data_IF_917720656436
#
_entry.id   IF_917720656436
#
_cell.length_a   1.000
_cell.length_b   1.000
_cell.length_c   1.000
_cell.angle_alpha   90.00
_cell.angle_beta   90.00
_cell.angle_gamma   90.00
#
_symmetry.space_group_name_H-M   'P 1'
#
loop_
_entity.id
_entity.type
_entity.pdbx_description
1 polymer ?
#
# COMPACT_ATOMS: atom_id res chain seq x y z
N UNK A 1 -31.89 -12.37 11.48
CA UNK A 1 -31.37 -12.13 10.35
C UNK A 1 -31.10 -10.41 10.80
N UNK A 2 -30.34 -10.29 11.88
CA UNK A 2 -30.11 -8.73 12.56
C UNK A 2 -29.07 -8.30 12.62
N UNK A 3 -29.12 -6.92 12.42
CA UNK A 3 -28.15 -6.17 12.72
C UNK A 3 -26.50 -6.27 12.62
N UNK A 4 -26.11 -6.57 11.34
CA UNK A 4 -24.77 -6.08 10.84
C UNK A 4 -24.88 -4.85 10.94
N UNK A 5 -24.74 -3.98 12.29
CA UNK A 5 -24.86 -2.88 12.27
C UNK A 5 -23.43 -2.21 12.09
N UNK A 6 -23.85 -0.70 11.36
CA UNK A 6 -22.78 -0.19 11.01
C UNK A 6 -21.47 0.44 11.97
N UNK A 7 -21.68 -0.51 13.07
CA UNK A 7 -20.55 -0.41 13.82
C UNK A 7 -19.45 -1.43 13.19
N UNK A 8 -19.86 -2.43 12.20
CA UNK A 8 -18.89 -3.15 11.89
C UNK A 8 -17.72 -2.87 10.89
N UNK A 9 -18.66 -1.91 9.93
CA UNK A 9 -18.05 -1.60 8.63
C UNK A 9 -16.68 -0.18 9.92
N UNK A 10 -17.41 0.82 10.64
CA UNK A 10 -16.65 1.68 11.44
C UNK A 10 -15.30 0.87 12.05
N UNK A 11 -15.67 -0.48 12.46
CA UNK A 11 -14.85 -1.27 13.08
C UNK A 11 -13.81 -2.04 12.14
N UNK A 12 -14.40 -2.27 10.75
CA UNK A 12 -13.05 -2.84 9.72
C UNK A 12 -12.28 -1.55 9.20
N UNK A 13 -13.03 -0.49 9.05
CA UNK A 13 -12.88 1.00 8.96
C UNK A 13 -11.42 1.39 9.86
N UNK A 14 -12.04 1.66 10.77
CA UNK A 14 -10.64 1.99 12.04
C UNK A 14 -9.48 0.94 11.58
N UNK A 15 -9.65 -0.49 12.02
CA UNK A 15 -8.69 -1.49 12.26
C UNK A 15 -7.95 -1.29 11.08
N UNK A 16 -8.61 -1.28 9.77
CA UNK A 16 -7.11 -1.27 8.66
C UNK A 16 -6.77 0.03 8.20
N UNK A 17 -7.22 1.14 8.78
CA UNK A 17 -6.52 2.74 8.62
C UNK A 17 -5.54 2.61 9.65
N UNK A 18 -6.15 2.28 10.87
CA UNK A 18 -4.72 1.76 11.83
C UNK A 18 -3.45 1.35 11.33
N UNK A 19 -3.96 0.44 10.97
CA UNK A 19 -3.10 -0.92 10.16
C UNK A 19 -2.04 -0.24 9.29
N UNK A 20 -2.29 0.30 8.35
CA UNK A 20 -2.14 1.01 7.35
C UNK A 20 -1.27 2.96 7.36
N UNK A 21 -1.73 2.97 8.45
CA UNK A 21 -1.03 4.29 9.17
C UNK A 21 -0.02 4.02 9.79
N UNK A 22 0.40 2.66 10.17
CA UNK A 22 1.77 2.19 10.65
C UNK A 22 2.82 2.12 9.18
N UNK A 23 2.28 1.88 8.47
CA UNK A 23 3.13 1.40 6.85
C UNK A 23 4.26 2.96 6.78
N UNK A 24 3.28 3.90 6.76
CA UNK A 24 4.02 4.52 5.88
C UNK A 24 4.52 6.33 7.06
N UNK A 25 4.08 6.13 8.16
CA UNK A 25 4.26 7.26 9.60
C UNK A 25 5.62 8.00 9.23
N UNK A 26 7.17 6.95 8.75
CA UNK A 26 8.08 7.56 8.61
C UNK A 26 8.51 8.21 7.25
N UNK A 27 7.92 7.83 6.41
CA UNK A 27 7.77 8.71 5.09
C UNK A 27 7.94 10.48 5.15
N UNK A 28 7.20 11.15 5.96
CA UNK A 28 7.68 12.24 5.34
C UNK A 28 8.89 12.92 6.07
N UNK A 29 9.21 12.30 7.15
CA UNK A 29 10.28 12.56 7.83
C UNK A 29 11.58 11.85 7.73
N UNK A 30 11.93 11.35 6.77
CA UNK A 30 12.90 10.45 6.13
C UNK A 30 14.11 11.50 6.56
N UNK A 31 14.39 12.62 5.59
CA UNK A 31 15.01 13.48 6.31
C UNK A 31 15.89 13.46 7.78
N UNK A 32 14.72 13.69 8.50
CA UNK A 32 14.99 14.28 10.08
C UNK A 32 15.68 12.79 10.35
N UNK A 33 15.46 11.63 10.14
CA UNK A 33 15.45 10.47 10.67
C UNK A 33 16.94 9.94 10.34
N UNK A 34 17.23 10.41 8.77
CA UNK A 34 18.46 10.11 8.18
C UNK A 34 19.78 10.79 8.91
N UNK A 35 18.93 12.98 9.20
CA UNK A 35 20.25 13.05 10.62
C UNK A 35 20.34 12.56 11.52
N UNK A 36 19.44 12.05 12.52
CA UNK A 36 19.36 11.41 14.09
C UNK A 36 19.47 10.86 14.27
N UNK A 37 19.64 9.32 12.99
CA UNK A 37 20.35 8.10 13.27
C UNK A 37 22.01 8.39 12.18
N UNK A 38 22.43 9.16 11.94
CA UNK A 38 23.86 9.42 11.08
C UNK A 38 23.84 8.93 10.24
N UNK A 39 23.08 8.22 9.31
CA UNK A 39 22.57 7.21 8.38
C UNK A 39 22.57 7.42 6.77
N UNK A 40 23.04 7.01 5.93
CA UNK A 40 23.31 7.12 4.48
C UNK A 40 21.68 7.11 4.08
N UNK A 41 21.14 8.11 2.68
CA UNK A 41 20.21 8.19 2.18
C UNK A 41 19.41 6.51 1.85
N UNK A 42 20.12 6.07 1.52
CA UNK A 42 19.71 4.57 1.43
C UNK A 42 19.13 3.66 2.57
N UNK A 43 20.07 3.78 3.24
CA UNK A 43 19.56 3.14 4.48
C UNK A 43 18.34 3.61 5.41
N UNK A 44 18.05 4.56 5.14
CA UNK A 44 17.25 5.69 6.15
C UNK A 44 15.86 5.24 5.20
N UNK A 45 16.12 5.26 4.00
CA UNK A 45 14.95 4.38 3.59
C UNK A 45 14.22 3.05 3.67
N UNK A 46 15.19 2.24 4.60
CA UNK A 46 14.46 0.78 4.84
C UNK A 46 13.55 0.94 6.01
N UNK A 47 13.96 2.46 6.73
CA UNK A 47 12.49 2.82 7.53
C UNK A 47 11.22 2.23 7.27
N UNK A 48 10.88 2.83 5.67
CA UNK A 48 9.72 2.34 4.89
C UNK A 48 9.77 0.49 4.04
N UNK A 49 11.15 0.62 3.64
CA UNK A 49 11.05 -0.47 3.04
C UNK A 49 11.05 -1.97 3.50
N UNK A 50 11.27 -1.76 4.86
CA UNK A 50 11.67 -2.98 5.43
C UNK A 50 9.95 -3.36 5.99
N UNK A 51 9.42 -2.33 6.43
CA UNK A 51 8.04 -2.90 6.72
C UNK A 51 6.91 -3.27 4.93
N UNK A 52 7.80 -2.92 4.14
CA UNK A 52 7.10 -3.19 2.54
C UNK A 52 7.16 -4.50 2.47
N UNK A 53 8.85 -4.87 2.78
CA UNK A 53 9.17 -6.26 2.63
C UNK A 53 8.79 -7.55 3.47
N UNK A 54 8.61 -6.96 5.33
CA UNK A 54 7.53 -7.99 5.73
C UNK A 54 6.53 -8.43 5.10
N UNK A 55 5.34 -7.16 5.03
CA UNK A 55 4.38 -7.48 4.47
C UNK A 55 4.25 -8.25 3.32
N UNK A 56 4.92 -8.21 2.28
CA UNK A 56 5.18 -9.07 0.84
C UNK A 56 5.98 -10.27 1.10
N UNK A 57 6.46 -10.75 2.71
CA UNK A 57 6.93 -11.97 2.47
C UNK A 57 6.09 -12.97 3.33
N UNK A 58 5.30 -12.12 4.35
CA UNK A 58 4.14 -12.91 5.32
C UNK A 58 2.76 -12.46 4.58
N UNK A 59 2.27 -11.92 3.55
CA UNK A 59 0.81 -12.08 3.01
C UNK A 59 0.68 -13.25 2.90
N UNK A 60 1.55 -14.07 1.91
CA UNK A 60 1.06 -15.53 1.97
C UNK A 60 0.52 -16.08 2.72
N UNK A 61 1.85 -16.42 4.06
CA UNK A 61 1.83 -17.65 5.22
C UNK A 61 0.12 -16.90 5.73
N UNK A 62 0.13 -15.66 5.95
CA UNK A 62 -1.65 -15.21 6.64
C UNK A 62 -2.56 -15.47 5.86
N UNK A 63 -2.37 -15.20 4.52
CA UNK A 63 -3.45 -16.36 4.17
C UNK A 63 -3.82 -17.69 3.85
N UNK A 64 -2.88 -18.17 4.19
CA UNK A 64 -2.70 -19.83 4.81
C UNK A 64 -3.42 -19.94 6.32
N UNK A 65 -2.88 -18.79 6.46
CA UNK A 65 -3.45 -18.66 8.43
C UNK A 65 -4.81 -18.57 8.53
N UNK A 66 -5.42 -17.08 8.06
CA UNK A 66 -6.83 -16.90 7.88
C UNK A 66 -7.93 -18.20 7.71
N UNK A 67 -7.49 -19.52 6.60
CA UNK A 67 -8.33 -20.35 5.99
C UNK A 67 -8.22 -21.48 7.73
N UNK A 68 -6.97 -21.56 8.35
CA UNK A 68 -7.17 -22.58 9.36
C UNK A 68 -7.81 -21.99 10.66
N UNK A 69 -7.09 -20.65 10.82
CA UNK A 69 -7.52 -20.06 12.44
C UNK A 69 -8.20 -19.27 12.32
N UNK A 70 -9.32 -19.57 13.45
CA UNK A 70 -10.17 -18.25 13.58
C UNK A 70 -9.64 -17.02 13.50
N UNK A 71 -10.43 -15.92 13.42
CA UNK A 71 -9.76 -14.71 13.09
C UNK A 71 -9.53 -13.64 14.50
N UNK A 72 -9.64 -14.15 15.75
CA UNK A 72 -9.87 -13.35 16.94
C UNK A 72 -8.27 -13.47 17.03
N UNK A 73 -7.60 -14.47 17.78
CA UNK A 73 -6.42 -14.97 17.97
C UNK A 73 -5.14 -14.03 17.08
N UNK A 74 -5.83 -14.29 15.67
CA UNK A 74 -4.91 -13.67 14.62
C UNK A 74 -4.70 -11.97 14.57
N UNK A 75 -6.15 -11.38 14.92
CA UNK A 75 -6.37 -9.92 14.60
C UNK A 75 -5.25 -9.49 16.22
N UNK A 76 -5.80 -10.43 17.77
CA UNK A 76 -4.93 -9.92 18.65
C UNK A 76 -3.26 -10.03 18.70
N UNK A 77 -3.15 -10.95 18.39
CA UNK A 77 -1.65 -11.59 18.17
C UNK A 77 -1.28 -10.51 17.15
N UNK A 78 -1.99 -10.16 15.85
CA UNK A 78 -1.14 -9.05 15.11
C UNK A 78 -1.31 -7.57 15.40
N UNK A 79 -2.30 -7.36 16.05
CA UNK A 79 -2.05 -5.95 16.94
C UNK A 79 -1.23 -5.91 18.07
N UNK A 80 -1.35 -6.68 18.84
CA UNK A 80 -0.03 -6.49 19.96
C UNK A 80 1.09 -6.53 19.15
N UNK A 81 1.83 -7.46 17.93
CA UNK A 81 2.82 -7.26 17.57
C UNK A 81 3.40 -5.99 16.92
N UNK A 82 1.92 -5.62 16.13
CA UNK A 82 2.66 -4.19 15.48
C UNK A 82 2.44 -3.18 16.50
N UNK A 83 1.37 -3.31 17.32
CA UNK A 83 1.77 -2.33 18.28
C UNK A 83 3.19 -2.33 18.94
N UNK A 84 3.48 -3.22 19.60
CA UNK A 84 4.92 -3.56 20.08
C UNK A 84 5.99 -3.21 19.08
N UNK A 85 5.82 -3.50 17.71
CA UNK A 85 7.10 -2.85 17.24
C UNK A 85 6.97 -1.53 16.85
N UNK A 86 5.96 -0.82 16.99
CA UNK A 86 5.98 1.07 17.26
C UNK A 86 5.98 0.99 18.22
N UNK A 87 5.92 0.65 19.74
CA UNK A 87 7.01 0.86 20.63
C UNK A 87 8.29 0.84 21.08
N UNK A 88 8.70 0.07 19.94
CA UNK A 88 10.34 -0.40 20.56
C UNK A 88 10.66 1.00 19.24
N UNK A 89 10.08 1.42 17.98
CA UNK A 89 10.30 2.36 17.25
C UNK A 89 10.32 3.52 18.47
N UNK A 90 9.15 3.63 19.12
CA UNK A 90 9.23 5.03 19.75
C UNK A 90 10.43 5.14 20.73
N UNK A 91 11.00 4.50 21.19
CA UNK A 91 12.40 4.43 22.19
C UNK A 91 13.31 4.04 21.91
N UNK A 92 13.52 3.58 20.31
CA UNK A 92 14.70 3.18 20.17
C UNK A 92 15.84 4.32 19.90
N UNK A 93 16.60 4.20 19.90
CA UNK A 93 17.85 5.21 19.60
C UNK A 93 19.07 4.62 18.61
N UNK A 94 19.18 2.98 18.09
CA UNK A 94 19.82 2.51 17.94
C UNK A 94 18.43 2.12 16.27
N UNK A 95 19.59 2.57 15.31
CA UNK A 95 19.35 2.50 14.22
C UNK A 95 18.92 0.80 13.33
N UNK A 96 19.29 0.25 13.69
CA UNK A 96 19.38 -1.44 13.13
C UNK A 96 18.12 -2.18 14.41
N UNK A 97 17.39 -1.28 15.49
CA UNK A 97 16.59 -2.01 16.37
C UNK A 97 15.29 -1.58 15.99
N UNK A 98 15.83 0.06 15.07
CA UNK A 98 14.52 0.99 14.34
C UNK A 98 14.06 -0.43 13.41
N UNK A 99 14.72 -0.46 12.14
CA UNK A 99 14.83 -1.24 10.93
C UNK A 99 14.05 -3.06 11.41
N UNK A 100 14.51 -3.07 12.22
CA UNK A 100 14.31 -4.93 12.93
C UNK A 100 12.49 -4.27 13.90
N UNK A 101 12.79 -3.31 14.26
CA UNK A 101 10.55 -3.34 14.63
C UNK A 101 9.97 -2.68 13.28
N UNK A 102 10.60 -2.18 12.96
CA UNK A 102 9.73 -1.91 11.20
C UNK A 102 9.53 -3.26 10.41
N UNK A 103 10.64 -4.23 10.35
CA UNK A 103 10.53 -5.18 10.04
C UNK A 103 9.18 -5.94 10.18
N UNK A 104 9.14 -6.04 12.09
CA UNK A 104 8.48 -6.78 12.65
C UNK A 104 6.66 -6.22 12.38
N UNK A 105 6.82 -4.78 12.51
CA UNK A 105 5.66 -4.52 11.78
C UNK A 105 5.16 -4.78 10.70
N UNK A 106 5.75 -4.81 10.20
CA UNK A 106 5.27 -5.56 8.54
C UNK A 106 5.43 -6.83 8.17
N UNK A 107 5.95 -7.91 9.10
CA UNK A 107 5.52 -9.18 9.27
C UNK A 107 3.97 -9.22 9.50
N UNK A 108 3.42 -8.70 10.94
CA UNK A 108 2.13 -9.03 11.11
C UNK A 108 1.22 -7.85 10.84
N UNK A 109 1.56 -6.80 10.01
CA UNK A 109 0.27 -5.93 9.41
C UNK A 109 -0.77 -6.80 8.38
N UNK A 110 -0.65 -7.71 7.98
CA UNK A 110 -1.17 -8.55 6.87
C UNK A 110 -2.05 -9.66 7.72
N UNK A 111 -1.93 -10.10 9.63
CA UNK A 111 -2.90 -10.10 10.56
C UNK A 111 -4.22 -9.46 10.57
N UNK A 112 -4.02 -8.29 10.20
CA UNK A 112 -4.75 -7.06 10.69
C UNK A 112 -6.05 -6.75 8.85
N UNK A 113 -5.02 -6.99 8.04
CA UNK A 113 -5.43 -6.71 6.82
C UNK A 113 -5.60 -7.68 5.76
N UNK A 114 -5.01 -8.44 5.52
CA UNK A 114 -5.28 -9.79 4.54
C UNK A 114 -6.28 -10.72 5.33
N UNK A 115 -5.74 -11.47 6.46
CA UNK A 115 -6.95 -12.06 7.39
C UNK A 115 -7.60 -11.59 7.94
N UNK A 116 -8.63 -10.11 7.64
CA UNK A 116 -9.20 -9.61 8.24
C UNK A 116 -10.18 -9.29 6.59
N UNK A 117 -9.66 -9.03 5.23
CA UNK A 117 -10.66 -9.50 3.90
C UNK A 117 -10.76 -10.94 3.95
N UNK A 118 -10.02 -12.01 4.47
CA UNK A 118 -10.24 -12.63 3.79
C UNK A 118 -11.64 -13.63 5.04
N UNK A 119 -11.63 -12.99 6.19
CA UNK A 119 -13.21 -13.18 7.08
C UNK A 119 -14.15 -12.63 6.48
N UNK A 120 -14.07 -11.44 5.96
CA UNK A 120 -15.08 -10.68 5.57
C UNK A 120 -15.52 -11.36 4.70
N UNK A 121 -14.76 -12.13 3.53
CA UNK A 121 -15.50 -12.90 2.05
C UNK A 121 -15.73 -14.06 2.42
N UNK A 122 -15.45 -14.91 3.54
CA UNK A 122 -16.49 -15.70 4.08
C UNK A 122 -17.33 -15.94 4.59
N UNK A 123 -17.69 -14.40 5.81
CA UNK A 123 -18.78 -14.20 6.42
C UNK A 123 -19.74 -13.25 5.50
N UNK A 124 -19.52 -12.26 4.97
CA UNK A 124 -20.72 -11.34 4.36
C UNK A 124 -21.39 -12.04 3.09
N UNK A 125 -22.83 -12.04 2.91
CA UNK A 125 -22.99 -12.17 2.15
C UNK A 125 -22.83 -11.17 0.60
N UNK A 126 -22.71 -11.46 -0.73
CA UNK A 126 -22.13 -10.80 -1.85
C UNK A 126 -22.42 -9.69 -2.05
N UNK A 127 -23.61 -8.86 -1.89
CA UNK A 127 -24.30 -7.62 -2.04
C UNK A 127 -23.49 -6.47 -0.57
N UNK A 128 -23.51 -7.08 0.20
CA UNK A 128 -22.77 -6.16 1.49
C UNK A 128 -21.37 -6.35 1.71
N UNK A 129 -20.93 -8.06 0.73
CA UNK A 129 -19.32 -7.80 0.84
C UNK A 129 -18.79 -6.73 -0.17
N UNK A 130 -18.87 -6.42 -1.30
CA UNK A 130 -18.90 -5.28 -2.59
C UNK A 130 -19.25 -4.07 -1.26
N UNK A 131 -19.71 -3.71 -0.79
CA UNK A 131 -19.81 -2.41 0.08
C UNK A 131 -18.91 -2.01 1.05
N UNK A 132 -18.64 -3.38 2.04
CA UNK A 132 -17.79 -3.26 2.78
C UNK A 132 -16.34 -3.59 2.46
N UNK A 133 -16.08 -4.28 1.19
CA UNK A 133 -14.91 -4.17 0.57
C UNK A 133 -14.63 -2.43 -0.13
N UNK A 134 -15.38 -2.06 -0.34
CA UNK A 134 -14.90 -0.66 -0.90
C UNK A 134 -14.89 0.28 0.62
N UNK A 135 -15.46 0.28 1.57
CA UNK A 135 -14.74 0.45 2.92
C UNK A 135 -13.18 0.56 2.90
N UNK A 136 -13.12 -0.95 3.25
CA UNK A 136 -11.76 -1.28 3.28
C UNK A 136 -10.80 -0.92 2.21
N UNK A 137 -11.10 -0.72 1.19
CA UNK A 137 -10.31 0.32 0.11
C UNK A 137 -10.03 1.93 0.40
N UNK A 138 -10.95 2.44 0.57
CA UNK A 138 -10.86 3.86 1.51
C UNK A 138 -10.44 3.77 2.76
N UNK A 139 -10.09 2.41 3.72
CA UNK A 139 -9.70 2.55 4.64
C UNK A 139 -8.19 2.59 4.32
N UNK A 140 -7.58 2.09 3.43
CA UNK A 140 -6.50 1.64 3.43
C UNK A 140 -5.71 3.22 2.69
N UNK A 141 -6.62 3.78 2.12
CA UNK A 141 -5.64 4.86 1.34
C UNK A 141 -6.13 6.37 2.50
N UNK A 142 -7.16 6.19 3.02
CA UNK A 142 -7.37 7.28 4.44
C UNK A 142 -6.08 6.81 5.63
N UNK A 143 -5.64 5.66 5.99
CA UNK A 143 -5.15 4.98 6.71
C UNK A 143 -3.68 5.74 6.38
N UNK A 144 -3.15 5.39 4.83
CA UNK A 144 -1.91 5.48 4.29
C UNK A 144 -1.21 7.18 4.49
N UNK A 145 -2.68 7.75 4.31
CA UNK A 145 -2.58 9.09 4.53
C UNK A 145 -2.79 9.65 5.65
N UNK A 146 -3.38 9.06 6.89
CA UNK A 146 -3.34 9.43 7.96
C UNK A 146 -1.58 9.32 9.08
N UNK A 147 -1.37 7.97 8.12
CA UNK A 147 -0.02 7.68 9.02
C UNK A 147 1.52 8.71 8.55
N UNK A 148 1.26 9.27 7.34
CA UNK A 148 2.16 10.48 6.82
C UNK A 148 1.57 11.49 7.56
N UNK A 149 0.53 12.07 7.95
CA UNK A 149 0.05 13.39 8.14
C UNK A 149 1.03 13.43 9.89
N UNK A 150 0.47 12.17 10.26
CA UNK A 150 0.88 11.99 12.06
C UNK A 150 2.41 11.87 12.28
N UNK A 151 3.09 11.28 11.53
CA UNK A 151 4.49 11.05 11.23
C UNK A 151 4.83 12.45 10.83
N UNK A 152 4.68 13.57 10.09
CA UNK A 152 5.05 14.88 10.12
C UNK A 152 4.68 15.51 10.70
N UNK A 153 3.73 15.94 11.36
CA UNK A 153 2.68 17.11 11.68
C UNK A 153 3.04 17.01 13.16
N UNK A 154 3.17 15.75 13.79
CA UNK A 154 3.40 15.62 14.78
C UNK A 154 5.04 16.15 15.69
N UNK A 155 6.08 15.76 14.97
CA UNK A 155 7.56 15.87 15.40
C UNK A 155 7.80 17.60 15.16
N UNK A 156 6.76 18.57 14.59
CA UNK A 156 7.77 19.67 14.55
C UNK A 156 7.27 20.52 15.68
N UNK A 157 5.74 20.31 16.60
CA UNK A 157 5.80 21.05 17.98
C UNK A 157 6.86 19.71 18.85
N UNK A 158 6.92 18.84 19.07
CA UNK A 158 7.13 17.50 19.88
C UNK A 158 8.40 17.06 18.94
N UNK A 159 8.62 15.46 18.67
CA UNK A 159 9.26 14.31 18.67
C UNK A 159 8.70 13.19 18.09
N UNK A 160 9.00 13.06 16.80
CA UNK A 160 8.37 11.64 15.87
C UNK A 160 8.49 10.40 16.67
N UNK A 161 9.21 10.23 18.39
CA UNK A 161 8.91 9.34 18.96
C UNK A 161 7.16 9.13 19.38
N UNK A 162 6.68 10.48 19.66
CA UNK A 162 5.14 10.30 20.05
C UNK A 162 3.95 9.78 19.24
N UNK A 163 4.68 10.11 17.60
CA UNK A 163 3.51 9.28 16.05
C UNK A 163 3.77 8.33 16.22
N UNK A 164 4.63 7.51 16.47
CA UNK A 164 4.56 6.12 16.96
C UNK A 164 3.90 5.42 18.26
N UNK A 165 4.21 6.43 19.48
CA UNK A 165 3.42 5.96 20.39
C UNK A 165 2.31 6.53 20.08
N UNK A 166 1.32 7.33 20.14
CA UNK A 166 -0.10 7.07 18.93
C UNK A 166 -0.52 6.61 18.23
N UNK A 167 0.45 6.29 17.19
CA UNK A 167 0.27 5.03 16.05
C UNK A 167 0.15 3.88 16.85
N UNK A 168 0.73 3.35 17.83
CA UNK A 168 0.82 2.12 18.62
C UNK A 168 -0.54 2.19 19.34
N UNK A 169 -0.71 3.50 20.03
CA UNK A 169 -1.98 2.84 20.93
C UNK A 169 -3.74 3.19 20.61
N UNK A 170 -3.66 3.67 18.96
CA UNK A 170 -4.55 3.53 17.75
C UNK A 170 -4.77 2.03 17.48
N UNK A 171 -3.81 1.63 17.13
CA UNK A 171 -4.09 0.25 16.74
C UNK A 171 -4.23 -0.88 17.79
N UNK A 172 -3.66 -0.70 18.25
CA UNK A 172 -4.33 -1.62 20.16
C UNK A 172 -5.80 -1.09 20.23
N UNK A 173 -6.61 0.24 20.04
CA UNK A 173 -7.15 0.82 20.38
C UNK A 173 -8.32 -0.14 19.38
N UNK A 174 -8.16 -0.20 17.97
CA UNK A 174 -8.96 -0.53 17.08
C UNK A 174 -8.80 -2.17 17.04
N UNK A 175 -7.77 -2.57 17.55
CA UNK A 175 -7.59 -4.00 17.90
C UNK A 175 -8.63 -4.74 18.53
N UNK A 176 -8.68 -3.89 19.71
CA UNK A 176 -9.48 -4.43 21.12
C UNK A 176 -11.02 -4.09 20.60
N UNK A 177 -11.57 -3.09 20.08
CA UNK A 177 -12.86 -2.62 19.44
C UNK A 177 -13.24 -3.71 18.48
N UNK A 178 -12.23 -4.36 17.47
CA UNK A 178 -12.43 -5.68 16.31
C UNK A 178 -12.77 -6.45 17.16
N UNK A 179 -11.75 -6.89 18.55
CA UNK A 179 -12.01 -8.41 18.94
C UNK A 179 -13.72 -8.61 20.04
N UNK A 180 -14.25 -7.27 20.20
CA UNK A 180 -15.12 -7.06 20.75
C UNK A 180 -16.58 -7.09 19.91
N UNK A 181 -16.13 -6.62 18.63
CA UNK A 181 -17.68 -6.37 17.57
C UNK A 181 -17.52 -7.54 16.05
N UNK A 182 -16.77 -8.28 16.02
CA UNK A 182 -16.11 -8.98 14.75
C UNK A 182 -16.56 -10.66 15.85
N UNK A 183 -18.37 -11.05 14.98
CA UNK A 183 -18.83 -12.31 15.24
C UNK A 183 -17.02 -13.73 15.43
N UNK A 184 -17.24 -14.59 16.09
CA UNK A 184 -16.41 -15.40 15.87
C UNK A 184 -16.74 -16.34 14.72
N UNK A 185 -15.54 -16.94 14.47
CA UNK A 185 -15.39 -17.33 13.10
C UNK A 185 -15.05 -19.33 14.09
N UNK A 186 -15.60 -20.15 13.36
CA UNK A 186 -15.34 -21.51 13.50
C UNK A 186 -14.16 -21.30 12.31
N UNK A 187 -13.13 -22.52 12.27
CA UNK A 187 -12.25 -22.63 11.38
C UNK A 187 -13.28 -24.11 10.31
N UNK A 188 -13.83 -23.13 9.19
CA UNK A 188 -14.68 -24.31 8.27
C UNK A 188 -13.17 -25.40 7.94
N UNK A 189 -12.93 -26.14 7.95
CA UNK A 189 -12.28 -27.51 7.83
C UNK A 189 -12.59 -28.15 6.31
N UNK A 190 -13.82 -27.21 6.06
CA UNK A 190 -15.01 -28.07 5.08
C UNK A 190 -14.81 -28.25 3.65
N UNK A 191 -14.21 -26.93 2.93
CA UNK A 191 -14.69 -26.51 1.84
C UNK A 191 -13.18 -26.30 0.78
N UNK A 192 -12.38 -27.65 0.73
CA UNK A 192 -11.85 -27.60 -0.32
C UNK A 192 -12.34 -27.36 -1.61
N UNK A 193 -12.49 -26.29 -1.87
CA UNK A 193 -13.11 -25.63 -3.39
C UNK A 193 -11.28 -26.02 -4.42
N UNK A 194 -11.88 -26.59 -5.61
CA UNK A 194 -10.92 -27.02 -6.47
C UNK A 194 -9.48 -25.89 -6.15
N UNK A 195 -8.97 -25.76 -5.92
CA UNK A 195 -8.19 -24.20 -6.19
C UNK A 195 -6.73 -25.14 -6.77
N UNK A 196 -6.68 -23.72 -7.96
CA UNK A 196 -5.53 -24.16 -8.79
C UNK A 196 -3.85 -23.63 -8.01
N UNK A 197 -3.07 -24.48 -8.18
CA UNK A 197 -1.89 -23.98 -8.16
C UNK A 197 -1.27 -22.50 -7.82
N UNK A 198 -0.50 -22.15 -6.63
CA UNK A 198 0.12 -20.48 -7.45
C UNK A 198 1.19 -20.89 -7.87
N UNK A 199 1.63 -22.03 -8.52
CA UNK A 199 2.32 -22.29 -9.19
C UNK A 199 2.34 -22.45 -11.01
N UNK A 200 1.06 -22.95 -10.84
CA UNK A 200 0.47 -22.60 -12.00
C UNK A 200 -0.55 -21.25 -12.53
N UNK A 201 -0.61 -20.33 -11.33
CA UNK A 201 -0.98 -19.12 -11.67
C UNK A 201 0.00 -17.99 -12.31
N UNK A 202 1.25 -18.69 -11.63
CA UNK A 202 2.79 -17.51 -12.24
C UNK A 202 3.41 -17.94 -13.42
N UNK A 203 2.45 -19.12 -14.05
CA UNK A 203 3.39 -19.78 -15.21
C UNK A 203 2.13 -19.14 -16.48
N UNK A 204 0.72 -18.56 -15.84
CA UNK A 204 0.03 -18.14 -16.54
C UNK A 204 0.83 -16.32 -17.30
N UNK A 205 1.21 -16.38 -18.67
CA UNK A 205 1.97 -14.91 -18.75
C UNK A 205 0.85 -13.79 -19.05
N UNK A 206 -0.22 -13.99 -19.08
CA UNK A 206 -1.55 -13.56 -19.02
C UNK A 206 -1.62 -12.98 -17.77
N UNK A 207 -1.79 -13.57 -16.77
CA UNK A 207 -1.59 -13.16 -15.41
C UNK A 207 -0.31 -12.66 -14.76
N UNK A 208 0.43 -13.30 -15.16
CA UNK A 208 2.20 -12.59 -14.40
C UNK A 208 2.53 -11.30 -15.46
N UNK A 209 2.02 -10.70 -16.50
CA UNK A 209 1.83 -9.18 -16.93
C UNK A 209 1.19 -8.21 -16.21
N UNK A 210 0.03 -9.03 -15.92
CA UNK A 210 -0.77 -7.75 -14.37
C UNK A 210 -0.44 -8.10 -13.39
N UNK A 211 0.30 -9.33 -12.84
CA UNK A 211 1.31 -9.02 -11.77
C UNK A 211 2.76 -7.71 -11.57
N UNK A 212 3.18 -7.96 -12.74
CA UNK A 212 4.26 -7.37 -13.19
C UNK A 212 3.98 -5.67 -13.04
N UNK A 213 2.58 -5.52 -13.82
CA UNK A 213 1.73 -4.12 -13.61
C UNK A 213 1.54 -3.53 -12.36
N UNK A 214 1.31 -4.76 -11.66
CA UNK A 214 1.10 -4.16 -10.53
C UNK A 214 2.99 -3.97 -9.63
N UNK A 215 3.43 -4.28 -9.97
CA UNK A 215 5.16 -4.48 -9.36
C UNK A 215 5.68 -3.09 -9.90
N UNK A 216 5.71 -2.88 -11.09
CA UNK A 216 6.03 -1.70 -11.65
C UNK A 216 5.52 -0.48 -11.49
N UNK A 217 3.81 -0.08 -11.88
CA UNK A 217 3.34 0.95 -10.87
C UNK A 217 3.38 1.35 -9.42
N UNK A 218 3.45 0.29 -8.55
CA UNK A 218 4.02 0.20 -7.22
C UNK A 218 5.32 1.15 -6.67
N UNK A 219 6.29 0.38 -7.84
CA UNK A 219 7.57 0.73 -7.46
C UNK A 219 7.82 2.28 -7.73
N UNK A 220 7.07 3.05 -9.18
CA UNK A 220 7.01 4.08 -9.25
C UNK A 220 6.49 4.89 -8.41
N UNK A 221 5.58 4.88 -8.06
CA UNK A 221 4.56 5.27 -7.13
C UNK A 221 5.18 5.37 -5.48
N UNK A 222 5.68 4.52 -5.30
CA UNK A 222 6.54 4.07 -3.56
C UNK A 222 7.67 5.33 -3.62
N UNK A 223 8.15 4.95 -5.11
CA UNK A 223 9.99 5.98 -5.40
C UNK A 223 9.00 7.33 -5.01
N UNK A 224 8.44 8.24 -5.68
CA UNK A 224 8.29 9.38 -5.84
C UNK A 224 8.23 9.69 -4.55
N UNK A 225 6.71 9.34 -3.80
CA UNK A 225 6.90 9.61 -2.87
C UNK A 225 7.46 9.41 -1.02
N UNK A 226 8.42 8.38 -1.60
CA UNK A 226 9.86 8.19 -0.42
C UNK A 226 10.61 8.95 -0.63
N UNK A 227 11.02 9.12 -1.93
CA UNK A 227 12.02 10.54 -2.31
C UNK A 227 11.68 11.76 -1.82
N UNK A 228 10.54 12.08 -2.41
CA UNK A 228 9.63 13.15 -2.29
C UNK A 228 10.23 14.26 -1.10
N UNK A 229 10.15 13.92 0.08
CA UNK A 229 10.65 14.88 1.10
C UNK A 229 12.13 15.24 0.99
N UNK A 230 13.22 14.81 0.35
CA UNK A 230 14.47 15.01 0.37
C UNK A 230 14.49 15.99 -1.06
N UNK A 231 13.70 15.98 -1.76
CA UNK A 231 13.32 16.33 -3.06
C UNK A 231 12.83 17.89 -2.75
N UNK A 232 12.21 17.74 -1.89
CA UNK A 232 11.46 19.48 -1.10
C UNK A 232 11.79 20.19 -0.13
N UNK A 233 12.95 19.45 0.48
CA UNK A 233 13.93 20.34 1.32
C UNK A 233 14.87 20.82 0.90
N UNK A 234 15.68 20.13 -0.25
CA UNK A 234 16.19 20.85 -1.14
C UNK A 234 16.32 22.40 -1.96
N UNK A 235 17.10 22.60 -2.13
CA UNK A 235 16.66 23.96 -2.92
C UNK A 235 16.42 23.16 -4.29
N UNK A 236 15.12 24.11 -5.17
CA UNK A 236 14.49 25.52 -4.87
C UNK A 236 13.88 25.37 -3.80
N UNK A 237 13.02 24.58 -3.46
CA UNK A 237 11.63 24.68 -2.59
C UNK A 237 12.35 24.71 -1.24
N UNK A 238 13.02 24.42 -0.95
CA UNK A 238 13.47 24.36 0.74
C UNK A 238 12.34 24.14 1.55
N UNK A 239 11.56 23.54 1.47
CA UNK A 239 10.01 23.02 2.57
C UNK A 239 10.68 22.39 3.95
N UNK A 240 9.72 22.40 4.75
CA UNK A 240 10.10 22.22 6.14
C UNK A 240 8.97 20.93 6.09
N UNK A 241 9.16 20.16 6.75
CA UNK A 241 8.64 18.51 7.40
C UNK A 241 6.86 18.75 6.99
N UNK A 242 7.07 19.94 7.64
CA UNK A 242 4.97 20.10 7.77
C UNK A 242 4.54 20.38 6.43
N UNK A 243 5.34 21.63 5.71
CA UNK A 243 5.05 21.86 3.80
C UNK A 243 5.02 20.52 3.16
N UNK A 244 6.26 19.68 3.32
CA UNK A 244 6.28 18.32 2.48
C UNK A 244 5.11 17.41 3.24
N UNK A 245 4.88 17.64 4.11
CA UNK A 245 3.54 16.62 5.06
C UNK A 245 2.45 17.03 4.42
N UNK A 246 1.72 18.26 4.39
CA UNK A 246 0.53 18.88 3.36
C UNK A 246 0.57 18.26 2.30
N UNK A 247 1.41 17.85 1.64
CA UNK A 247 1.39 17.51 0.01
C UNK A 247 1.03 15.93 0.09
N UNK A 248 1.00 15.41 1.13
CA UNK A 248 0.55 14.35 0.72
C UNK A 248 -1.04 13.63 1.14
N UNK A 249 -1.78 14.83 0.95
CA UNK A 249 -3.63 15.35 1.09
C UNK A 249 -3.49 15.05 0.29
N UNK A 250 -2.76 15.01 -0.94
CA UNK A 250 -3.11 14.30 -2.79
C UNK A 250 -3.67 12.78 -2.68
N UNK A 251 -3.38 12.13 -1.52
CA UNK A 251 -3.31 10.71 -1.74
C UNK A 251 -4.92 10.68 -1.89
N UNK A 252 -5.84 11.66 -0.97
CA UNK A 252 -7.37 12.01 -1.21
C UNK A 252 -8.09 11.44 -2.39
N UNK A 253 -7.11 12.19 -3.16
CA UNK A 253 -7.46 11.28 -5.04
C UNK A 253 -7.75 9.89 -5.59
N UNK A 254 -7.11 9.26 -4.68
CA UNK A 254 -7.08 7.54 -4.45
C UNK A 254 -8.50 6.89 -3.99
N UNK A 255 -9.45 8.01 -3.19
CA UNK A 255 -10.10 7.30 -2.82
C UNK A 255 -11.59 7.28 -4.20
N UNK A 256 -11.19 8.02 -5.18
CA UNK A 256 -12.18 8.51 -6.10
C UNK A 256 -11.84 7.82 -7.02
N UNK A 257 -11.02 7.53 -7.76
CA UNK A 257 -9.83 6.84 -8.54
C UNK A 257 -10.64 5.55 -8.56
N UNK A 258 -11.01 4.63 -7.85
CA UNK A 258 -11.22 3.54 -7.91
C UNK A 258 -12.53 3.25 -8.39
N UNK A 259 -13.43 3.92 -8.26
CA UNK A 259 -15.18 3.50 -8.56
C UNK A 259 -15.04 4.61 -10.07
N UNK A 260 -13.98 5.69 -10.65
CA UNK A 260 -13.81 5.93 -11.94
C UNK A 260 -13.17 4.87 -12.93
N UNK A 261 -12.38 4.11 -12.16
CA UNK A 261 -11.74 3.17 -12.93
C UNK A 261 -12.46 1.87 -13.17
N UNK A 262 -13.12 1.71 -12.58
CA UNK A 262 -14.14 0.26 -12.60
C UNK A 262 -15.06 1.08 -13.93
N UNK A 263 -15.52 1.95 -14.06
CA UNK A 263 -16.94 2.83 -14.90
C UNK A 263 -15.84 2.57 -16.12
N UNK A 264 -14.31 3.19 -16.32
CA UNK A 264 -13.51 3.21 -17.70
C UNK A 264 -13.36 1.90 -18.00
N UNK A 265 -12.99 0.89 -17.11
CA UNK A 265 -12.75 -0.52 -17.64
C UNK A 265 -13.86 -1.22 -18.62
N UNK A 266 -15.24 -0.28 -17.65
CA UNK A 266 -16.36 -1.01 -18.61
C UNK A 266 -16.76 -0.56 -19.85
N UNK A 267 -16.48 0.60 -20.19
CA UNK A 267 -16.19 1.51 -21.49
C UNK A 267 -15.98 1.47 -22.53
N UNK A 268 -14.25 1.50 -21.76
CA UNK A 268 -13.39 1.86 -22.99
C UNK A 268 -12.47 0.16 -22.73
N UNK A 269 -12.83 -0.61 -22.13
CA UNK A 269 -12.34 -2.01 -21.62
C UNK A 269 -10.93 -1.68 -20.60
N UNK A 270 -9.95 -2.90 -20.04
CA UNK A 270 -9.28 -2.88 -19.36
C UNK A 270 -8.20 -2.28 -19.42
N UNK A 271 -7.37 -2.90 -21.13
CA UNK A 271 -6.77 -2.21 -21.04
C UNK A 271 -5.88 -1.00 -21.57
N UNK A 272 -7.00 -0.56 -22.25
CA UNK A 272 -7.01 1.06 -22.75
C UNK A 272 -6.83 1.55 -21.22
N UNK A 273 -7.77 1.61 -20.31
CA UNK A 273 -7.40 2.36 -18.95
C UNK A 273 -6.41 2.15 -18.28
N UNK A 274 -6.02 0.74 -18.74
CA UNK A 274 -4.30 0.70 -18.25
C UNK A 274 -3.61 1.56 -18.54
N UNK A 275 -3.45 1.43 -19.86
CA UNK A 275 -2.64 2.65 -21.25
C UNK A 275 -2.68 3.84 -20.68
N UNK A 276 -3.94 4.48 -20.35
CA UNK A 276 -4.69 6.13 -19.97
C UNK A 276 -3.93 6.01 -18.30
N UNK A 277 -4.11 5.38 -17.55
CA UNK A 277 -3.42 5.53 -16.19
C UNK A 277 -2.01 5.47 -16.47
N UNK A 278 -1.33 4.47 -16.85
CA UNK A 278 0.30 5.03 -16.82
C UNK A 278 0.62 6.15 -18.36
N UNK A 279 0.25 6.76 -19.08
CA UNK A 279 -0.05 7.85 -19.81
C UNK A 279 0.06 9.07 -19.00
N UNK A 280 -1.18 8.76 -17.86
CA UNK A 280 -0.99 10.29 -17.13
C UNK A 280 -0.35 10.14 -15.89
N UNK A 281 0.16 8.84 -15.19
CA UNK A 281 1.66 8.95 -14.47
C UNK A 281 2.62 9.17 -15.44
N UNK A 282 3.15 9.01 -16.92
CA UNK A 282 4.33 9.63 -17.47
C UNK A 282 4.11 11.05 -17.17
N UNK A 283 3.15 11.53 -17.73
CA UNK A 283 2.72 13.36 -17.89
C UNK A 283 2.95 13.38 -16.13
N UNK A 284 2.62 12.93 -15.49
CA UNK A 284 3.04 13.35 -13.80
C UNK A 284 4.34 13.01 -13.45
N UNK A 285 5.13 12.23 -14.05
CA UNK A 285 6.53 12.42 -13.66
C UNK A 285 7.10 13.29 -14.22
N UNK A 286 7.26 14.14 -15.48
CA UNK A 286 7.23 15.41 -16.35
C UNK A 286 7.28 16.38 -15.63
N UNK A 287 5.65 16.42 -14.69
CA UNK A 287 5.73 17.55 -13.95
C UNK A 287 6.38 18.16 -12.84
N UNK A 288 6.59 16.57 -11.63
CA UNK A 288 7.17 16.32 -10.57
C UNK A 288 8.58 16.77 -10.64
N UNK A 289 9.13 16.52 -11.80
CA UNK A 289 10.77 16.62 -12.70
C UNK A 289 10.40 18.51 -12.14
N UNK A 290 9.62 18.98 -12.65
CA UNK A 290 9.90 20.65 -12.79
C UNK A 290 10.12 21.15 -11.85
N UNK A 291 11.03 22.33 -11.45
CA UNK A 291 11.87 23.02 -9.96
C UNK A 291 10.38 24.62 -10.00
N UNK A 292 9.09 23.72 -9.63
CA UNK A 292 7.96 24.63 -8.96
C UNK A 292 7.32 24.15 -8.85
N UNK A 293 6.48 24.70 -7.63
CA UNK A 293 6.01 23.87 -6.44
C UNK A 293 4.47 24.07 -7.37
N UNK A 294 3.98 24.63 -8.00
CA UNK A 294 2.39 24.05 -8.46
C UNK A 294 2.71 22.85 -9.65
N UNK A 295 3.71 22.80 -10.57
CA UNK A 295 3.99 21.96 -11.34
C UNK A 295 3.89 19.94 -10.52
N UNK A 296 4.77 20.33 -9.13
CA UNK A 296 5.39 19.26 -8.37
C UNK A 296 3.61 19.06 -7.99
N UNK A 297 2.67 19.64 -7.20
CA UNK A 297 1.33 19.12 -7.07
C UNK A 297 0.80 19.24 -7.79
N UNK A 298 0.31 19.63 -9.02
CA UNK A 298 -0.11 18.79 -10.48
C UNK A 298 -0.13 17.65 -10.90
N UNK A 299 1.46 17.53 -10.36
CA UNK A 299 1.97 15.95 -10.98
C UNK A 299 2.09 15.40 -9.51
N UNK A 300 2.11 15.08 -8.52
CA UNK A 300 1.45 14.57 -7.41
C UNK A 300 -0.25 13.85 -7.64
N UNK A 301 -1.09 14.70 -7.72
CA UNK A 301 -1.96 14.75 -7.58
C UNK A 301 -2.17 13.74 -9.39
N UNK A 302 -1.78 13.62 -10.40
CA UNK A 302 -1.47 13.23 -11.64
C UNK A 302 -0.67 11.69 -10.80
N UNK A 303 0.23 11.81 -10.11
CA UNK A 303 1.00 10.64 -9.78
C UNK A 303 -0.29 9.46 -9.06
N UNK A 304 -0.90 10.12 -7.96
CA UNK A 304 -2.07 9.16 -7.48
C UNK A 304 -2.79 8.88 -8.22
N UNK A 305 -3.47 9.84 -9.45
CA UNK A 305 -4.75 9.40 -10.09
C UNK A 305 -3.85 8.41 -11.10
N UNK A 306 -3.00 8.53 -11.43
CA UNK A 306 -2.55 7.66 -12.97
C UNK A 306 -2.55 6.19 -12.10
N UNK A 307 -1.89 6.02 -10.55
CA UNK A 307 -1.39 4.76 -10.03
C UNK A 307 -2.77 4.08 -9.43
N UNK A 308 -3.47 4.90 -9.14
CA UNK A 308 -4.83 4.39 -8.75
C UNK A 308 -5.50 3.72 -10.07
N UNK A 309 -6.00 4.56 -10.92
CA UNK A 309 -6.17 3.59 -12.17
C UNK A 309 -5.78 2.47 -12.78
N UNK A 310 -4.39 2.45 -12.78
CA UNK A 310 -3.51 1.20 -13.14
C UNK A 310 -4.43 0.37 -12.06
N UNK A 311 -4.11 0.40 -10.97
CA UNK A 311 -3.91 -0.22 -9.68
C UNK A 311 -5.51 -1.10 -9.42
N UNK A 312 -6.09 -0.14 -9.63
CA UNK A 312 -7.77 -0.63 -9.82
C UNK A 312 -8.34 -1.37 -10.91
N UNK A 313 -7.88 -1.09 -12.12
CA UNK A 313 -7.97 -1.77 -13.43
C UNK A 313 -7.27 -3.11 -13.54
N UNK A 314 -6.10 -3.00 -13.22
CA UNK A 314 -5.18 -4.36 -12.86
C UNK A 314 -5.78 -5.60 -12.10
N UNK A 315 -6.77 -5.16 -11.49
CA UNK A 315 -7.30 -5.96 -10.02
C UNK A 315 -8.56 -6.33 -10.88
N UNK A 316 -9.24 -5.28 -11.41
CA UNK A 316 -10.46 -5.67 -12.46
C UNK A 316 -10.34 -6.50 -13.36
N UNK A 317 -8.80 -6.45 -13.99
CA UNK A 317 -8.90 -7.27 -14.96
C UNK A 317 -8.46 -8.94 -14.55
N UNK A 318 -7.57 -8.77 -13.68
CA UNK A 318 -7.30 -9.91 -13.05
C UNK A 318 -8.76 -10.72 -12.44
N UNK A 319 -9.32 -10.67 -11.92
CA UNK A 319 -10.85 -11.20 -11.26
C UNK A 319 -11.62 -11.58 -12.71
N UNK A 320 -11.69 -10.96 -13.47
CA UNK A 320 -12.42 -11.24 -15.09
C UNK A 320 -11.63 -12.51 -16.02
N UNK A 321 -10.47 -12.42 -15.39
CA UNK A 321 -9.92 -13.40 -16.26
C UNK A 321 -10.06 -15.10 -15.70
N UNK A 322 -10.56 -15.18 -14.26
CA UNK A 322 -10.15 -16.24 -13.50
C UNK A 322 -11.83 -16.54 -12.67
N UNK A 323 -12.19 -17.81 -13.11
CA UNK A 323 -13.67 -18.57 -12.50
C UNK A 323 -13.46 -19.59 -11.40
N UNK A 324 -11.96 -19.84 -11.03
CA UNK A 324 -11.69 -20.24 -10.36
C UNK A 324 -10.05 -20.02 -9.76
N UNK A 325 -9.57 -19.86 -8.31
CA UNK A 325 -8.56 -19.37 -7.75
C UNK A 325 -8.43 -17.82 -7.89
N UNK A 326 -9.66 -17.36 -7.68
CA UNK A 326 -8.87 -15.53 -7.71
C UNK A 326 -8.62 -15.13 -6.35
N UNK A 327 -9.15 -15.82 -5.31
CA UNK A 327 -8.22 -15.65 -4.02
C UNK A 327 -6.74 -15.62 -4.16
N UNK A 328 -6.62 -17.05 -4.37
CA UNK A 328 -5.11 -17.41 -4.55
C UNK A 328 -4.45 -16.01 -5.39
N UNK A 329 -4.98 -15.62 -6.86
CA UNK A 329 -4.16 -14.66 -7.66
C UNK A 329 -4.44 -13.39 -7.48
N UNK A 330 -4.88 -12.56 -6.53
CA UNK A 330 -4.96 -11.87 -5.67
C UNK A 330 -4.19 -11.46 -4.33
N UNK A 331 -3.73 -12.97 -3.71
CA UNK A 331 -3.02 -13.04 -3.22
C UNK A 331 -1.35 -12.91 -3.99
N UNK A 332 -0.95 -13.34 -5.58
CA UNK A 332 0.33 -13.29 -5.79
C UNK A 332 0.54 -11.73 -6.02
N UNK A 333 -1.36 -11.37 -6.58
CA UNK A 333 -0.94 -9.55 -7.05
C UNK A 333 -0.26 -8.89 -6.08
N UNK A 334 -0.90 -9.19 -4.75
CA UNK A 334 0.11 -8.15 -3.54
C UNK A 334 0.66 -8.61 -3.13
N UNK A 335 1.32 -9.95 -3.34
CA UNK A 335 2.92 -10.17 -3.32
C UNK A 335 3.60 -9.14 -4.13
N UNK A 336 3.40 -9.34 -5.78
CA UNK A 336 4.12 -8.81 -6.58
C UNK A 336 4.13 -7.40 -6.39
N UNK A 337 2.89 -6.53 -5.66
CA UNK A 337 2.53 -5.70 -5.40
C UNK A 337 3.85 -4.92 -4.73
N UNK A 338 3.73 -5.66 -3.50
CA UNK A 338 5.01 -5.06 -2.55
C UNK A 338 6.55 -5.47 -2.54
N UNK A 339 6.68 -6.80 -3.30
CA UNK A 339 8.01 -6.66 -3.82
C UNK A 339 8.41 -4.99 -4.63
N UNK A 340 7.50 -4.73 -5.64
CA UNK A 340 7.97 -4.29 -6.66
C UNK A 340 8.07 -2.64 -5.74
N UNK A 341 7.37 -2.49 -4.70
CA UNK A 341 7.59 -1.72 -3.79
C UNK A 341 8.62 -1.43 -2.99
N UNK A 342 9.55 -2.33 -2.98
CA UNK A 342 10.40 -2.32 -2.16
C UNK A 342 11.97 -2.47 -3.36
N UNK A 343 11.29 -3.38 -4.20
CA UNK A 343 12.51 -2.85 -5.31
C UNK A 343 12.61 -1.45 -5.79
N UNK A 344 11.66 -0.96 -5.99
CA UNK A 344 11.07 0.14 -6.08
C UNK A 344 11.99 2.01 -5.27
N UNK A 345 11.26 1.24 -3.84
CA UNK A 345 12.09 2.28 -3.11
C UNK A 345 14.02 2.04 -3.03
N UNK A 346 14.02 0.72 -3.00
CA UNK A 346 15.94 0.36 -2.64
C UNK A 346 16.50 1.02 -3.80
N UNK A 347 16.13 0.23 -4.95
CA UNK A 347 16.75 0.85 -6.53
C UNK A 347 16.67 2.21 -6.43
N UNK A 348 15.67 2.83 -6.62
CA UNK A 348 15.69 4.34 -6.79
C UNK A 348 16.36 5.29 -5.55
N UNK A 349 16.43 4.55 -4.31
CA UNK A 349 17.18 5.13 -3.60
C UNK A 349 19.14 5.80 -3.61
N UNK A 350 19.33 4.12 -4.17
CA UNK A 350 20.88 4.15 -4.77
C UNK A 350 20.77 5.07 -6.21
N UNK A 351 20.07 5.37 -7.05
CA UNK A 351 19.45 5.99 -8.42
C UNK A 351 19.85 7.41 -7.71
N UNK A 352 19.49 8.07 -6.33
CA UNK A 352 18.85 9.33 -5.92
C UNK A 352 20.38 9.38 -5.10
N UNK A 353 20.90 9.08 -4.55
CA UNK A 353 22.21 8.75 -4.11
C UNK A 353 23.26 9.21 -5.20
N UNK A 354 23.26 8.73 -6.26
CA UNK A 354 24.04 8.83 -7.30
C UNK A 354 24.08 9.62 -7.96
N UNK A 355 22.64 9.99 -8.62
CA UNK A 355 21.84 11.43 -9.53
C UNK A 355 21.11 12.10 -9.28
N UNK A 356 20.69 11.99 -7.80
CA UNK A 356 19.55 12.76 -7.40
C UNK A 356 18.42 12.78 -7.72
N UNK A 357 17.33 12.87 -7.44
CA UNK A 357 16.32 13.19 -8.14
C UNK A 357 15.94 12.93 -9.88
N UNK A 358 17.04 13.33 -10.35
CA UNK A 358 16.68 13.47 -12.06
C UNK A 358 16.27 11.69 -12.12
N UNK A 359 17.42 11.18 -11.54
CA UNK A 359 17.62 9.94 -11.71
C UNK A 359 17.00 8.57 -11.01
N UNK A 360 15.92 9.15 -10.00
CA UNK A 360 14.72 8.55 -9.76
C UNK A 360 13.39 8.89 -10.54
N UNK A 361 13.56 10.17 -11.29
CA UNK A 361 12.38 10.41 -12.00
C UNK A 361 12.88 9.44 -13.84
N UNK A 362 14.50 9.28 -14.03
CA UNK A 362 14.78 8.63 -15.28
C UNK A 362 14.38 7.05 -15.34
N UNK A 363 14.61 6.66 -13.58
CA UNK A 363 14.14 5.28 -13.49
C UNK A 363 12.83 5.04 -13.44
N UNK A 364 11.70 5.98 -13.12
CA UNK A 364 9.98 5.95 -13.18
C UNK A 364 10.21 5.68 -14.09
N UNK A 365 10.49 6.79 -14.96
CA UNK A 365 10.15 6.25 -16.90
C UNK A 365 10.44 5.91 -17.64
N UNK A 366 11.27 4.70 -16.85
CA UNK A 366 11.94 3.18 -17.21
C UNK A 366 10.85 2.48 -16.85
N UNK A 367 10.65 2.17 -15.92
CA UNK A 367 9.42 1.22 -15.02
C UNK A 367 7.91 1.29 -15.78
N UNK A 368 7.98 2.38 -16.53
CA UNK A 368 6.80 2.85 -16.74
C UNK A 368 6.05 2.07 -18.38
N UNK A 369 7.62 1.71 -18.72
CA UNK A 369 7.17 0.56 -20.07
C UNK A 369 6.48 -0.87 -19.34
N UNK A 370 6.54 -1.33 -18.04
CA UNK A 370 5.92 -2.31 -18.16
C UNK A 370 4.80 -2.06 -17.38
N UNK A 371 3.83 -1.07 -16.93
CA UNK A 371 2.37 -0.89 -17.35
C UNK A 371 1.81 -0.90 -17.97
N UNK A 372 2.25 0.35 -19.38
CA UNK A 372 1.95 0.36 -20.97
C UNK A 372 2.28 -0.84 -21.32
N UNK A 373 3.00 -2.02 -21.43
CA UNK A 373 3.53 -3.00 -21.76
C UNK A 373 2.26 -3.77 -21.68
N UNK A 374 1.72 -4.17 -20.40
CA UNK A 374 0.80 -4.82 -20.00
C UNK A 374 -0.54 -4.19 -20.41
N UNK A 375 -0.96 -3.01 -20.64
CA UNK A 375 -1.84 -2.26 -21.09
C UNK A 375 -2.33 -3.30 -22.82
N UNK A 376 -1.14 -2.69 -23.37
CA UNK A 376 -0.96 -3.07 -24.73
C UNK A 376 -1.50 -4.62 -24.53
N UNK A 377 -0.73 -5.54 -23.86
CA UNK A 377 -1.21 -7.26 -24.37
C UNK A 377 -2.50 -7.48 -23.88
N UNK A 378 -3.48 -6.45 -22.45
CA UNK A 378 -4.86 -6.70 -22.66
C UNK A 378 -5.86 -6.02 -24.09
N UNK A 379 -5.15 -4.84 -24.53
CA UNK A 379 -6.08 -5.01 -25.74
C UNK A 379 -6.05 -5.71 -26.64
N UNK A 380 -4.83 -6.38 -27.01
CA UNK A 380 -4.64 -7.18 -27.74
C UNK A 380 -5.62 -8.52 -27.52
N UNK A 381 -5.60 -9.10 -26.34
CA UNK A 381 -6.33 -9.86 -25.84
C UNK A 381 -8.19 -10.11 -25.99
N UNK A 382 -8.32 -8.75 -25.39
CA UNK A 382 -10.02 -8.49 -26.10
C UNK A 382 -10.37 -8.52 -27.18
N UNK A 383 -9.56 -8.05 -28.19
CA UNK A 383 -10.26 -8.20 -29.83
C UNK A 383 -9.97 -10.12 -30.30
N UNK A 384 -9.36 -10.80 -29.26
CA UNK A 384 -9.64 -12.20 -30.34
C UNK A 384 -10.78 -13.05 -28.80
#
# INVERSE_FOLDING_TARGET
MAMFDGRLEYTIFALVSASFANIYITQPILPVLQREFSTDLVLVSFTVSAVILGIAISNLPFGFLADRISIHPIIFIGGLMVAFGGLICAVSNDFWMFIGARFLQGIFIPALTTCLAAYLAKTLPVVRLNVVMGSYVSATVLGGLAGRLLGGWIPSPLNWRYAFGIASVLVLAATFTALRTLPPTFADAGHRQDSIGFFVLIKRWELLRIYGCAAGSFAIFSSIFNYLPFRLEAPPFNFSTEMTTSLYVVYVVGIFMGPISGKMCNRIGCGNTLIGGAVLLGISLALVFRPSVAAVVAGLIGVCAGFFTIHAAAVGCLNRKLFIGQGRSNALYVLFYYIGGWLGITGTGFAFKHGGWNAVIYICSFLLLIPLGAGFGERKGSRR
#
